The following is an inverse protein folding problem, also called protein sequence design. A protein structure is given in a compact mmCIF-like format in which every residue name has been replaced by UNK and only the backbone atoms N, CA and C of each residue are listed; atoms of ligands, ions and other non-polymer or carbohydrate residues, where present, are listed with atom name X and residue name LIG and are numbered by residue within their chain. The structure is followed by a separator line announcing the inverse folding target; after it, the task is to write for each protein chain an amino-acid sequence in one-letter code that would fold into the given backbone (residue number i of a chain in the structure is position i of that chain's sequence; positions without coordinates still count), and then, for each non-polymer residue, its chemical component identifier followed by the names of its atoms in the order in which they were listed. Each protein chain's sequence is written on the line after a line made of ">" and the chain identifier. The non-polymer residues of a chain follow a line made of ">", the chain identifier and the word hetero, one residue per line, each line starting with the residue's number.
data_IF_552042832536
#
_entry.id   IF_552042832536
#
_cell.length_a   1.000
_cell.length_b   1.000
_cell.length_c   1.000
_cell.angle_alpha   90.00
_cell.angle_beta   90.00
_cell.angle_gamma   90.00
#
_symmetry.space_group_name_H-M   'P 1'
#
loop_
_entity.id
_entity.type
_entity.pdbx_description
1 polymer ?
#
# COMPACT_ATOMS: atom_id res chain seq x y z
N UNK A 1 27.00 55.95 16.44
CA UNK A 1 26.48 54.99 17.25
C UNK A 1 25.16 54.42 16.24
N UNK A 2 25.28 54.18 14.87
CA UNK A 2 24.92 53.69 14.36
C UNK A 2 23.63 52.28 14.20
N UNK A 3 22.90 52.64 13.26
CA UNK A 3 21.46 52.22 13.49
C UNK A 3 21.42 51.00 12.43
N UNK A 4 23.31 50.34 12.02
CA UNK A 4 22.96 48.95 11.58
C UNK A 4 22.96 48.04 12.16
N UNK A 5 22.61 47.99 13.69
CA UNK A 5 22.43 46.62 14.13
C UNK A 5 20.87 46.36 14.16
N UNK A 6 20.25 47.82 14.17
CA UNK A 6 18.76 47.39 14.12
C UNK A 6 18.09 47.11 12.87
N UNK A 7 18.65 47.00 11.80
CA UNK A 7 17.82 46.55 10.28
C UNK A 7 18.65 45.45 10.44
N UNK A 8 19.51 44.71 10.63
CA UNK A 8 19.96 43.39 11.24
C UNK A 8 19.06 42.17 12.01
N UNK A 9 18.45 43.18 13.15
CA UNK A 9 18.08 42.15 14.01
C UNK A 9 16.41 41.95 13.77
N UNK A 10 15.49 42.81 12.40
CA UNK A 10 14.50 42.79 12.35
C UNK A 10 14.17 41.90 11.00
N UNK A 11 15.33 41.69 10.23
CA UNK A 11 15.53 40.58 8.94
C UNK A 11 15.31 39.42 9.45
N UNK A 12 16.54 38.91 10.56
CA UNK A 12 16.49 37.69 11.46
C UNK A 12 14.92 37.01 12.13
N UNK A 13 13.63 38.51 12.59
CA UNK A 13 12.99 37.53 13.38
C UNK A 13 11.69 37.56 12.28
N UNK A 14 12.02 38.04 11.03
CA UNK A 14 10.60 37.65 9.60
C UNK A 14 11.28 36.59 9.11
N UNK A 15 12.52 35.94 9.08
CA UNK A 15 13.01 34.62 8.41
C UNK A 15 12.66 33.64 9.61
N UNK A 16 12.59 34.10 11.03
CA UNK A 16 12.74 33.06 11.70
C UNK A 16 10.89 32.45 11.82
N UNK A 17 9.74 33.31 11.84
CA UNK A 17 8.73 33.32 11.28
C UNK A 17 7.98 32.43 10.16
N UNK A 18 8.88 32.66 8.77
CA UNK A 18 8.70 32.57 7.87
C UNK A 18 8.58 30.55 7.71
N UNK A 19 9.66 30.33 8.90
CA UNK A 19 9.99 28.90 9.00
C UNK A 19 9.14 28.04 9.85
N UNK A 20 8.36 29.08 10.11
CA UNK A 20 7.24 28.04 11.21
C UNK A 20 6.03 27.62 10.85
N UNK A 21 6.22 27.67 9.36
CA UNK A 21 4.71 27.09 8.72
C UNK A 21 4.03 25.80 8.97
N UNK A 22 3.44 25.59 9.76
CA UNK A 22 2.71 24.44 10.74
C UNK A 22 2.87 23.03 9.30
N UNK A 23 3.77 22.45 9.47
CA UNK A 23 3.81 20.81 9.60
C UNK A 23 3.25 20.39 10.14
N UNK A 24 2.05 20.31 9.72
CA UNK A 24 0.97 18.97 10.83
C UNK A 24 2.14 17.44 11.04
N UNK A 25 1.78 16.99 11.99
CA UNK A 25 2.48 15.57 11.82
C UNK A 25 2.26 14.36 10.23
N UNK A 26 2.67 13.70 10.20
CA UNK A 26 2.44 13.06 9.48
C UNK A 26 1.57 11.54 9.40
N UNK A 27 0.62 11.34 8.33
CA UNK A 27 -0.61 10.69 9.02
C UNK A 27 0.46 9.51 8.80
N UNK A 28 0.11 9.00 10.02
CA UNK A 28 0.03 7.30 10.27
C UNK A 28 -0.69 6.40 9.97
N UNK A 29 -0.84 5.89 8.66
CA UNK A 29 -1.56 4.83 8.18
C UNK A 29 -0.73 3.63 8.27
N UNK A 30 -0.89 2.31 8.80
CA UNK A 30 -0.91 1.23 8.41
C UNK A 30 -1.81 0.34 8.10
N UNK A 31 -1.73 -0.06 7.09
CA UNK A 31 -2.79 -0.77 5.83
C UNK A 31 -2.40 -2.15 6.17
N UNK A 32 -1.13 -2.51 6.69
CA UNK A 32 -0.87 -4.34 7.02
C UNK A 32 -2.19 -4.46 8.44
N UNK A 33 -2.09 -3.43 9.21
CA UNK A 33 -2.97 -3.58 10.32
C UNK A 33 -4.59 -3.42 10.50
N UNK A 34 -4.76 -2.20 9.36
CA UNK A 34 -6.18 -1.66 9.15
C UNK A 34 -6.59 -2.95 7.82
N UNK A 35 -5.88 -3.68 7.05
CA UNK A 35 -7.00 -4.53 5.99
C UNK A 35 -6.31 -5.95 6.91
N UNK A 36 -5.77 -6.57 8.60
CA UNK A 36 -6.13 -7.49 8.72
C UNK A 36 -6.50 -7.18 9.52
N UNK A 37 -7.38 -6.55 10.49
CA UNK A 37 -8.78 -5.89 10.91
C UNK A 37 -10.15 -6.24 10.10
N UNK A 38 -9.81 -5.47 9.01
CA UNK A 38 -11.14 -5.96 8.20
C UNK A 38 -11.53 -7.06 7.80
N UNK A 39 -10.04 -7.67 7.42
CA UNK A 39 -10.46 -9.57 7.40
C UNK A 39 -10.53 -10.31 8.45
N UNK A 40 -10.72 -9.70 9.85
CA UNK A 40 -10.55 -10.42 10.93
C UNK A 40 -9.41 -11.46 10.91
N UNK A 41 -8.17 -11.31 10.62
CA UNK A 41 -7.23 -12.00 10.62
C UNK A 41 -6.35 -11.55 11.64
N UNK A 42 -5.67 -12.93 12.83
CA UNK A 42 -5.03 -12.83 14.09
C UNK A 42 -3.48 -12.48 13.44
N UNK A 43 -3.69 -12.53 12.40
CA UNK A 43 -1.59 -12.27 11.79
C UNK A 43 -1.80 -11.13 10.85
N UNK A 44 -0.65 -10.38 11.28
CA UNK A 44 -0.76 -8.91 10.36
C UNK A 44 -0.06 -9.96 8.83
N UNK A 45 -0.50 -8.59 8.00
CA UNK A 45 -0.56 -9.20 6.57
C UNK A 45 0.55 -8.53 6.23
N UNK A 46 1.75 -9.18 6.15
CA UNK A 46 3.55 -8.87 5.91
C UNK A 46 3.30 -8.76 4.53
N UNK A 47 3.82 -7.39 4.17
CA UNK A 47 4.05 -7.55 2.57
C UNK A 47 5.36 -8.17 2.30
N UNK A 48 5.31 -9.31 1.85
CA UNK A 48 6.59 -9.83 0.92
C UNK A 48 7.17 -9.55 -0.79
N UNK A 49 8.38 -8.62 -0.83
CA UNK A 49 9.48 -8.52 -1.88
C UNK A 49 9.08 -9.49 -2.83
N UNK A 50 9.72 -10.89 -2.20
CA UNK A 50 9.07 -12.26 -2.73
C UNK A 50 8.12 -12.91 -3.10
N UNK A 51 7.68 -12.78 -4.09
CA UNK A 51 6.37 -13.66 -4.19
C UNK A 51 6.40 -14.83 -3.61
N UNK A 52 5.60 -15.17 -3.05
CA UNK A 52 5.31 -16.78 -1.95
C UNK A 52 4.76 -17.56 -3.05
N UNK A 53 5.31 -18.56 -3.36
CA UNK A 53 5.34 -19.75 -4.01
C UNK A 53 3.96 -20.12 -3.65
N UNK A 54 3.30 -20.67 -4.74
CA UNK A 54 0.94 -21.07 -4.36
C UNK A 54 1.75 -22.22 -3.69
N UNK A 55 2.39 -22.66 -3.11
CA UNK A 55 2.40 -23.98 -2.29
C UNK A 55 3.29 -23.85 -1.03
N UNK A 56 3.92 -22.52 -0.68
CA UNK A 56 4.66 -22.51 0.24
C UNK A 56 3.74 -22.46 1.42
N UNK A 57 3.21 -23.18 2.43
CA UNK A 57 2.02 -23.29 4.11
C UNK A 57 2.40 -24.87 4.24
N UNK A 58 1.86 -24.52 5.13
CA UNK A 58 1.69 -25.91 6.02
C UNK A 58 0.97 -26.46 5.38
N UNK A 59 1.44 -27.70 5.14
CA UNK A 59 0.44 -28.81 4.08
C UNK A 59 -0.58 -28.75 4.07
N UNK A 60 -1.50 -29.41 3.32
CA UNK A 60 -2.99 -29.25 3.05
C UNK A 60 -3.53 -30.03 4.01
N UNK A 61 -4.31 -29.30 5.08
CA UNK A 61 -5.25 -30.02 6.18
C UNK A 61 -5.76 -30.81 5.73
N UNK A 62 -6.31 -32.01 6.30
CA UNK A 62 -7.32 -33.07 6.15
C UNK A 62 -8.46 -32.13 5.77
N UNK A 63 -8.81 -31.57 6.17
CA UNK A 63 -10.19 -30.54 5.85
C UNK A 63 -10.18 -29.17 5.26
N UNK A 64 -10.68 -28.42 4.54
CA UNK A 64 -10.12 -27.02 4.40
C UNK A 64 -11.24 -26.16 4.93
N UNK A 65 -10.93 -25.60 5.55
CA UNK A 65 -12.64 -24.68 6.36
C UNK A 65 -12.38 -23.35 5.30
N UNK A 66 -13.72 -22.74 5.15
CA UNK A 66 -14.02 -21.70 4.98
C UNK A 66 -13.00 -20.51 5.10
N UNK A 67 -12.99 -20.55 6.76
CA UNK A 67 -11.87 -19.47 7.20
C UNK A 67 -10.74 -19.91 6.78
N UNK A 68 -9.50 -20.96 6.90
CA UNK A 68 -8.70 -21.46 6.56
C UNK A 68 -8.49 -21.00 4.56
N UNK A 69 -9.32 -20.81 4.01
CA UNK A 69 -9.54 -20.68 2.38
C UNK A 69 -9.26 -19.29 2.40
N UNK A 70 -10.04 -18.59 3.40
CA UNK A 70 -9.59 -17.21 2.97
C UNK A 70 -8.56 -16.58 3.79
N UNK A 71 -8.13 -16.77 5.34
CA UNK A 71 -6.77 -16.92 5.48
C UNK A 71 -5.65 -16.89 4.08
N UNK A 72 -5.82 -18.22 3.89
CA UNK A 72 -4.75 -19.11 2.80
C UNK A 72 -4.59 -17.76 1.64
N UNK A 73 -5.96 -17.06 1.03
CA UNK A 73 -6.28 -16.82 -0.38
C UNK A 73 -5.88 -15.07 0.15
N UNK A 74 -6.21 -14.44 1.23
CA UNK A 74 -6.03 -13.26 1.62
C UNK A 74 -4.05 -13.03 1.47
N UNK A 75 -3.62 -14.19 2.39
CA UNK A 75 -2.12 -14.08 2.40
C UNK A 75 -0.98 -14.20 1.37
N UNK A 76 -1.98 -15.43 0.60
CA UNK A 76 -1.12 -15.33 -0.78
C UNK A 76 -1.73 -14.88 -2.15
N UNK A 77 -2.50 -13.86 -1.88
CA UNK A 77 -2.75 -13.09 -3.28
C UNK A 77 -2.82 -12.34 -4.00
N UNK A 78 -1.62 -12.45 -4.93
CA UNK A 78 -0.78 -10.91 -5.55
C UNK A 78 -1.53 -9.58 -5.85
N UNK A 79 -2.68 -9.57 -5.69
CA UNK A 79 -3.59 -8.95 -5.83
C UNK A 79 -3.91 -7.89 -4.95
N UNK A 80 -3.60 -8.38 -3.49
CA UNK A 80 -3.45 -7.77 -2.10
C UNK A 80 -1.95 -7.29 -2.15
N UNK A 81 -0.63 -8.13 -2.07
CA UNK A 81 0.38 -7.58 -2.30
C UNK A 81 0.94 -6.38 -3.21
N UNK A 82 -0.07 -6.18 -4.65
CA UNK A 82 -0.16 -5.40 -5.52
C UNK A 82 -0.88 -3.51 -4.64
N UNK A 83 -1.82 -4.05 -4.09
CA UNK A 83 -2.25 -2.91 -3.56
C UNK A 83 -1.79 -2.32 -2.33
N UNK A 84 -0.71 -2.99 -1.31
CA UNK A 84 -0.37 -2.53 -0.20
C UNK A 84 0.94 -2.34 -0.91
N UNK A 85 1.21 -2.82 -2.08
CA UNK A 85 2.50 -2.05 -2.77
C UNK A 85 2.49 -0.51 -3.41
N UNK A 86 1.37 -0.65 -3.60
CA UNK A 86 0.99 0.87 -4.09
C UNK A 86 0.35 2.01 -3.08
N UNK A 87 -0.02 1.38 -1.91
CA UNK A 87 -0.10 1.93 -0.35
C UNK A 87 1.12 2.71 0.03
N UNK A 88 1.98 1.55 -0.13
CA UNK A 88 3.78 1.99 0.16
C UNK A 88 4.56 2.97 -0.90
N UNK A 89 4.33 2.71 -2.13
CA UNK A 89 4.53 4.14 -3.44
C UNK A 89 4.24 5.67 -3.12
N UNK A 90 2.87 5.12 -2.51
CA UNK A 90 2.23 6.67 -2.30
C UNK A 90 2.39 7.02 -1.13
N UNK A 91 3.11 6.33 0.17
CA UNK A 91 3.44 6.94 1.20
C UNK A 91 4.83 7.40 0.87
N UNK A 92 5.56 6.56 0.22
CA UNK A 92 6.88 7.44 -0.27
C UNK A 92 6.69 8.64 -0.91
N UNK A 93 5.79 8.63 -1.53
CA UNK A 93 4.98 9.98 -2.19
C UNK A 93 4.74 11.13 -1.42
N UNK A 94 3.66 10.65 -0.20
CA UNK A 94 3.98 11.93 0.63
C UNK A 94 4.79 12.08 1.65
N UNK A 95 5.98 11.29 1.61
CA UNK A 95 7.01 11.38 2.60
C UNK A 95 7.92 12.61 1.84
N UNK A 96 8.24 12.43 0.36
CA UNK A 96 8.57 13.02 -0.56
C UNK A 96 8.47 14.18 -0.49
N UNK A 97 6.85 14.66 -0.98
CA UNK A 97 6.22 15.87 -1.01
C UNK A 97 6.60 16.68 0.37
N UNK A 98 6.86 16.07 1.63
CA UNK A 98 7.07 17.10 3.02
C UNK A 98 8.63 16.78 3.16
N UNK A 99 9.51 16.65 1.88
CA UNK A 99 11.03 17.17 1.70
C UNK A 99 11.33 18.21 1.72
N UNK A 100 12.16 19.18 2.33
CA UNK A 100 12.49 20.72 1.79
C UNK A 100 12.96 20.58 0.61
N UNK A 101 13.28 21.31 -0.32
CA UNK A 101 13.72 21.26 -1.76
C UNK A 101 15.13 21.61 -1.62
N UNK A 102 16.37 21.14 -1.89
CA UNK A 102 17.80 21.17 -1.22
C UNK A 102 18.16 22.61 -1.83
N UNK A 103 18.77 23.50 -1.25
CA UNK A 103 19.02 24.74 -1.55
C UNK A 103 20.23 25.35 -1.98
N UNK A 104 20.66 25.22 -3.32
CA UNK A 104 22.01 25.59 -3.59
C UNK A 104 23.03 26.86 -3.02
N UNK A 105 23.75 26.55 -3.09
CA UNK A 105 25.37 27.14 -1.91
C UNK A 105 26.15 27.89 -3.21
N UNK A 106 26.20 28.77 -3.78
CA UNK A 106 27.06 29.71 -4.43
C UNK A 106 27.90 30.48 -3.49
N UNK A 107 29.17 30.20 -3.80
CA UNK A 107 30.66 30.85 -3.46
C UNK A 107 31.48 31.35 -4.38
N UNK A 108 31.57 32.67 -4.33
CA UNK A 108 32.36 33.71 -5.53
C UNK A 108 33.46 33.91 -4.79
N UNK A 109 34.98 33.54 -5.55
CA UNK A 109 35.59 34.29 -5.19
C UNK A 109 36.44 35.23 -6.38
N UNK A 110 36.76 36.84 -5.99
CA UNK A 110 36.60 37.57 -7.04
C UNK A 110 38.00 37.89 -6.55
N UNK A 111 39.30 38.13 -7.60
CA UNK A 111 40.45 38.80 -7.19
C UNK A 111 40.52 39.99 -8.19
N UNK A 112 41.03 41.14 -7.80
CA UNK A 112 41.60 42.29 -8.56
C UNK A 112 42.43 42.20 -9.78
N UNK A 113 42.20 42.47 -10.82
CA UNK A 113 43.70 42.75 -11.69
C UNK A 113 44.48 43.32 -10.80
N UNK A 114 44.65 44.90 -10.42
CA UNK A 114 45.04 45.81 -10.31
C UNK A 114 45.69 46.19 -8.46
N UNK A 115 45.66 44.89 -8.31
CA UNK A 115 46.31 44.58 -6.52
C UNK A 115 44.88 45.08 -6.19
N UNK A 116 44.61 44.01 -4.90
CA UNK A 116 43.14 44.64 -3.61
C UNK A 116 43.19 43.21 -3.19
N UNK A 117 42.58 43.65 -1.89
CA UNK A 117 41.54 42.43 -0.93
C UNK A 117 41.23 41.55 -1.73
N UNK A 118 41.00 40.40 -1.99
CA UNK A 118 40.43 39.24 -2.64
C UNK A 118 38.86 39.36 -2.04
N UNK A 119 37.82 39.47 -2.84
CA UNK A 119 36.12 39.44 -2.08
C UNK A 119 35.91 37.77 -2.25
N UNK A 120 35.21 37.42 -0.71
CA UNK A 120 34.37 36.42 -0.97
C UNK A 120 32.47 36.72 -1.16
N UNK A 121 32.20 36.47 -2.16
CA UNK A 121 30.68 36.44 -1.91
C UNK A 121 29.82 35.02 -1.76
N UNK A 122 29.06 34.67 -0.95
CA UNK A 122 28.45 33.35 -0.75
C UNK A 122 27.13 33.86 -0.61
N UNK A 123 26.15 33.02 -1.44
CA UNK A 123 24.99 33.22 -1.85
C UNK A 123 24.51 32.49 -1.39
N UNK A 124 22.97 31.88 -0.91
CA UNK A 124 21.89 30.91 -0.86
C UNK A 124 20.58 31.03 -1.64
N UNK A 125 20.41 30.03 -3.05
CA UNK A 125 19.22 30.40 -3.50
C UNK A 125 18.63 29.49 -3.37
N UNK A 126 17.13 29.41 -2.73
CA UNK A 126 16.23 28.60 -2.92
C UNK A 126 14.74 28.73 -4.05
N UNK A 127 13.76 27.62 -4.46
CA UNK A 127 13.03 28.36 -5.20
C UNK A 127 11.90 28.68 -4.69
N UNK A 128 11.36 30.07 -4.21
CA UNK A 128 10.38 30.81 -4.00
C UNK A 128 8.93 30.17 -3.98
N UNK A 129 8.77 29.36 -5.31
CA UNK A 129 7.59 28.28 -5.99
C UNK A 129 7.61 27.74 -5.15
N UNK A 130 8.45 26.75 -5.22
CA UNK A 130 8.53 25.44 -4.70
C UNK A 130 8.38 25.57 -3.37
N UNK A 131 8.73 26.57 -2.41
CA UNK A 131 8.52 26.67 -1.01
C UNK A 131 6.86 27.27 -0.72
N UNK A 132 6.53 28.21 -1.67
CA UNK A 132 5.34 28.50 -1.45
C UNK A 132 3.85 27.58 -1.62
N UNK A 133 4.39 26.55 -2.57
CA UNK A 133 3.13 25.25 -3.13
C UNK A 133 3.54 24.57 -2.31
N UNK A 134 4.48 24.25 -1.80
CA UNK A 134 4.65 22.96 -0.75
C UNK A 134 3.48 22.43 0.13
N UNK A 135 2.76 23.21 0.65
CA UNK A 135 1.29 23.02 1.69
C UNK A 135 0.31 22.55 0.86
N UNK A 136 -0.16 22.87 -0.60
CA UNK A 136 -0.75 22.12 -1.43
C UNK A 136 -0.64 20.60 -1.11
N UNK A 137 0.57 20.56 -2.15
CA UNK A 137 1.37 19.56 -2.65
C UNK A 137 1.47 18.21 -1.90
N UNK A 138 1.79 18.65 -0.33
CA UNK A 138 1.92 18.17 1.22
C UNK A 138 -0.08 17.16 0.89
N UNK A 139 -0.79 18.24 1.27
CA UNK A 139 -1.96 17.70 1.58
C UNK A 139 -2.71 16.65 0.04
N UNK A 140 -2.26 17.06 -1.16
CA UNK A 140 -2.67 16.14 -2.79
C UNK A 140 -2.08 15.19 -2.02
N UNK A 141 -0.85 14.85 -1.78
CA UNK A 141 0.26 13.70 -1.56
C UNK A 141 -0.68 12.88 -0.40
N UNK A 142 -0.99 13.45 1.12
CA UNK A 142 -1.68 12.93 1.84
C UNK A 142 -3.14 12.61 1.53
N UNK A 143 -3.54 12.92 0.60
CA UNK A 143 -5.00 12.44 0.16
C UNK A 143 -4.56 11.16 -0.64
N UNK A 144 -4.10 11.27 -1.52
CA UNK A 144 -3.71 9.82 -2.48
C UNK A 144 -3.20 8.96 -1.59
N UNK A 145 -2.39 9.01 -0.58
CA UNK A 145 -1.94 7.95 0.84
C UNK A 145 -3.38 7.72 1.17
N UNK A 146 -4.40 8.49 1.75
CA UNK A 146 -5.79 7.55 2.22
C UNK A 146 -6.49 6.72 1.27
N UNK A 147 -6.12 7.57 -0.21
CA UNK A 147 -6.97 6.65 -1.26
C UNK A 147 -6.75 5.29 -1.40
N UNK A 148 -5.03 5.49 -1.42
CA UNK A 148 -4.40 4.07 -1.87
C UNK A 148 -4.84 2.93 -1.03
N UNK A 149 -4.74 3.69 0.75
CA UNK A 149 -4.94 2.60 1.65
C UNK A 149 -6.43 2.18 1.60
N UNK A 150 -7.61 3.03 1.21
CA UNK A 150 -9.19 2.64 1.40
C UNK A 150 -8.77 1.61 -0.18
N UNK A 151 -8.50 1.90 -0.72
CA UNK A 151 -8.43 0.69 -2.30
C UNK A 151 -8.16 -0.49 -1.50
N UNK A 152 -7.23 -0.05 -0.90
CA UNK A 152 -6.21 -1.51 -0.71
C UNK A 152 -6.87 -2.65 0.27
N UNK A 153 -7.77 -1.67 0.90
CA UNK A 153 -9.09 -2.55 2.34
C UNK A 153 -9.67 -2.76 1.30
N UNK A 154 -10.79 -2.16 0.41
CA UNK A 154 -11.72 -2.81 -1.11
C UNK A 154 -11.29 -4.10 -1.89
N UNK A 155 -9.50 -4.26 -2.17
CA UNK A 155 -9.26 -5.13 -2.78
C UNK A 155 -9.33 -6.48 -1.87
N UNK A 156 -8.15 -6.24 -0.36
CA UNK A 156 -8.97 -7.53 0.74
C UNK A 156 -10.28 -8.40 0.80
N UNK A 157 -11.37 -6.88 0.59
CA UNK A 157 -12.75 -7.63 0.68
C UNK A 157 -12.88 -8.35 -0.23
N UNK A 158 -12.62 -8.22 -1.71
CA UNK A 158 -12.75 -8.38 -2.49
C UNK A 158 -12.50 -9.71 -3.12
N UNK A 159 -11.28 -9.98 -2.58
CA UNK A 159 -10.65 -10.90 -2.59
C UNK A 159 -11.75 -12.31 -1.45
N UNK A 160 -11.89 -11.91 -0.15
CA UNK A 160 -12.44 -12.82 0.78
C UNK A 160 -13.70 -13.22 0.31
N UNK A 161 -14.56 -12.32 -0.78
CA UNK A 161 -16.25 -12.43 -1.03
C UNK A 161 -15.33 -13.51 -2.36
N UNK A 162 -14.85 -13.25 -3.68
CA UNK A 162 -14.36 -14.52 -3.97
C UNK A 162 -13.84 -15.73 -4.01
N UNK A 163 -13.20 -15.80 -2.49
CA UNK A 163 -13.14 -16.75 -1.72
C UNK A 163 -14.11 -17.69 -1.32
N UNK A 164 -14.60 -16.75 -0.88
CA UNK A 164 -16.85 -17.70 0.06
C UNK A 164 -16.92 -18.04 -1.69
N UNK A 165 -17.58 -16.90 -2.30
CA UNK A 165 -18.39 -17.81 -3.67
C UNK A 165 -18.15 -19.17 -4.18
N UNK A 166 -16.47 -19.17 -4.52
CA UNK A 166 -15.41 -20.15 -5.08
C UNK A 166 -15.73 -21.40 -3.94
N UNK A 167 -15.92 -21.02 -2.61
CA UNK A 167 -16.15 -21.90 -1.84
C UNK A 167 -17.57 -22.64 -1.97
N UNK A 168 -18.19 -22.04 -1.82
CA UNK A 168 -19.68 -22.38 -1.55
C UNK A 168 -19.54 -22.96 -3.27
N UNK A 169 -19.44 -22.81 -4.41
CA UNK A 169 -19.44 -23.32 -5.70
C UNK A 169 -18.89 -24.71 -5.62
N UNK A 170 -17.66 -24.53 -4.74
CA UNK A 170 -16.90 -26.06 -5.17
C UNK A 170 -17.87 -27.20 -3.97
N UNK A 171 -18.57 -26.71 -2.84
CA UNK A 171 -19.22 -27.48 -1.71
C UNK A 171 -20.56 -27.71 -2.31
N UNK A 172 -21.42 -27.01 -3.37
CA UNK A 172 -22.19 -27.58 -4.02
C UNK A 172 -21.94 -28.73 -5.15
N UNK A 173 -21.24 -28.39 -5.78
CA UNK A 173 -20.52 -29.46 -6.84
C UNK A 173 -20.06 -30.54 -6.95
N UNK A 174 -19.36 -30.49 -5.46
CA UNK A 174 -19.27 -32.00 -4.55
C UNK A 174 -20.57 -32.64 -3.88
N UNK A 175 -21.21 -31.85 -3.42
CA UNK A 175 -22.48 -32.68 -3.04
C UNK A 175 -23.50 -33.08 -4.57
N UNK A 176 -23.32 -32.23 -5.82
CA UNK A 176 -24.51 -33.01 -6.60
C UNK A 176 -23.02 -34.30 -7.29
N UNK A 177 -22.21 -34.40 -7.32
CA UNK A 177 -21.09 -35.78 -7.61
C UNK A 177 -21.62 -36.86 -6.71
N UNK A 178 -22.06 -36.92 -5.91
CA UNK A 178 -22.95 -37.24 -4.86
C UNK A 178 -24.19 -38.10 -5.30
N UNK A 179 -24.70 -37.13 -5.86
CA UNK A 179 -26.19 -37.60 -5.69
C UNK A 179 -26.39 -37.69 -7.62
N UNK A 180 -25.24 -37.81 -8.30
CA UNK A 180 -25.30 -38.31 -9.38
C UNK A 180 -24.62 -39.54 -9.80
N UNK A 181 -23.57 -40.05 -8.69
CA UNK A 181 -23.10 -41.33 -8.50
C UNK A 181 -24.37 -42.40 -7.96
N UNK A 182 -25.14 -42.15 -6.82
CA UNK A 182 -26.13 -42.46 -6.52
C UNK A 182 -27.11 -43.12 -7.52
N UNK A 183 -27.51 -41.57 -8.37
CA UNK A 183 -28.53 -42.34 -9.86
C UNK A 183 -27.75 -43.30 -10.35
N UNK A 184 -26.53 -43.12 -11.07
CA UNK A 184 -25.75 -44.01 -11.65
C UNK A 184 -26.28 -45.71 -11.15
N UNK A 185 -25.71 -46.01 -9.99
CA UNK A 185 -25.88 -47.18 -9.19
C UNK A 185 -27.43 -47.52 -9.10
N UNK A 186 -28.36 -46.37 -8.96
CA UNK A 186 -29.65 -47.31 -9.44
C UNK A 186 -30.24 -47.19 -10.96
N UNK A 187 -29.88 -46.59 -11.73
CA UNK A 187 -30.21 -47.46 -13.47
C UNK A 187 -29.08 -48.14 -13.76
N UNK A 188 -27.66 -48.45 -13.15
CA UNK A 188 -27.36 -49.64 -13.02
C UNK A 188 -27.92 -51.03 -12.72
N UNK A 189 -28.47 -51.01 -11.46
CA UNK A 189 -29.46 -51.90 -11.03
C UNK A 189 -30.38 -52.33 -11.69
N UNK A 190 -31.12 -51.30 -12.57
CA UNK A 190 -32.82 -51.54 -13.13
C UNK A 190 -32.51 -52.40 -14.34
N UNK A 191 -30.96 -52.03 -15.37
CA UNK A 191 -30.34 -52.45 -16.71
C UNK A 191 -30.23 -53.82 -15.91
N UNK A 192 -29.43 -54.18 -14.74
CA UNK A 192 -29.25 -55.90 -14.59
C UNK A 192 -30.40 -56.23 -14.33
N UNK A 193 -31.27 -56.18 -14.20
CA UNK A 193 -32.89 -57.24 -13.39
C UNK A 193 -33.61 -57.25 -14.94
N UNK A 194 -33.61 -56.14 -15.74
CA UNK A 194 -33.85 -56.20 -16.87
C UNK A 194 -33.22 -57.46 -17.96
N UNK A 195 -32.49 -57.36 -17.60
CA UNK A 195 -30.71 -58.30 -18.24
C UNK A 195 -31.20 -59.60 -17.92
N UNK A 196 -31.47 -59.97 -16.64
CA UNK A 196 -31.71 -61.05 -16.26
C UNK A 196 -32.68 -61.81 -16.46
N UNK A 197 -34.12 -61.19 -16.80
CA UNK A 197 -35.36 -61.38 -17.56
C UNK A 197 -35.76 -61.72 -18.85
N UNK A 198 -34.31 -60.68 -19.55
CA UNK A 198 -34.37 -61.35 -20.98
C UNK A 198 -33.26 -63.00 -21.58
N UNK A 199 -32.80 -63.77 -20.39
CA UNK A 199 -32.24 -64.55 -20.49
C UNK A 199 -32.70 -65.71 -19.59
N UNK A 200 -34.26 -65.58 -19.17
CA UNK A 200 -34.88 -66.58 -19.10
C UNK A 200 -35.95 -66.92 -19.90
#
# INVERSE_FOLDING_TARGET
>A
MDNRYLAGAAIVSVAAFALAGCVGPPPRINVENDAAGAARLQSEIVFSEVGHQIDEGSGPPDVLTIDDAIRRSVLGSPQVQSSIARVRQAQATSRQARLLPNPVLSIAVRFPEHGGKPTVDAGLTADLIAVLSRPGQSRAADNRLRAAAADAVTTVLDVMSEVQERYVAVQTNEALLVVLHDRAGIVERLLGISRSRLEL
#
